data_IF_905752640956
#
_entry.id   IF_905752640956
#
_cell.length_a   1.000
_cell.length_b   1.000
_cell.length_c   1.000
_cell.angle_alpha   90.00
_cell.angle_beta   90.00
_cell.angle_gamma   90.00
#
_symmetry.space_group_name_H-M   'P 1'
#
loop_
_entity.id
_entity.type
_entity.pdbx_description
1 polymer ?
#
# COMPACT_ATOMS: atom_id res chain seq x y z
N UNK A 1 0.26 26.42 19.26
CA UNK A 1 0.36 26.75 17.53
C UNK A 1 -0.49 25.98 17.05
N UNK A 2 -1.75 25.59 16.81
CA UNK A 2 -2.66 24.04 16.10
C UNK A 2 -2.22 24.22 14.95
N UNK A 3 -1.50 23.03 15.18
CA UNK A 3 -1.03 22.29 13.78
C UNK A 3 -2.23 21.61 12.80
N UNK A 4 -2.63 22.41 12.09
CA UNK A 4 -3.79 22.19 10.89
C UNK A 4 -3.56 21.54 10.03
N UNK A 5 -3.47 20.03 10.10
CA UNK A 5 -3.14 18.87 8.21
C UNK A 5 -3.96 19.55 7.26
N UNK A 6 -3.55 19.57 6.33
CA UNK A 6 -4.86 20.12 4.78
C UNK A 6 -4.41 18.28 4.52
N UNK A 7 -5.34 17.21 4.24
CA UNK A 7 -5.66 15.90 3.45
C UNK A 7 -6.14 16.31 2.29
N UNK A 8 -5.34 15.87 1.03
CA UNK A 8 -5.60 15.73 0.06
C UNK A 8 -6.57 14.60 -0.12
N UNK A 9 -8.30 14.72 -0.36
CA UNK A 9 -8.93 13.60 -0.73
C UNK A 9 -8.66 13.01 -1.89
N UNK A 10 -8.36 12.04 -2.21
CA UNK A 10 -7.85 11.11 -3.35
C UNK A 10 -9.27 11.06 -4.35
N UNK A 11 -10.19 11.61 -3.94
CA UNK A 11 -11.78 11.76 -4.53
C UNK A 11 -11.69 12.10 -6.00
N UNK A 12 -10.46 13.51 -5.91
CA UNK A 12 -10.39 14.39 -7.21
C UNK A 12 -9.97 13.73 -8.39
N UNK A 13 -8.86 12.41 -8.26
CA UNK A 13 -8.84 11.88 -9.54
C UNK A 13 -9.63 11.16 -10.57
N UNK A 14 -10.76 10.70 -10.01
CA UNK A 14 -11.45 10.10 -11.18
C UNK A 14 -12.58 10.52 -11.64
N UNK A 15 -12.61 11.92 -11.31
CA UNK A 15 -14.21 12.32 -12.01
C UNK A 15 -13.85 12.99 -13.21
N UNK A 16 -12.82 12.67 -13.76
CA UNK A 16 -12.60 12.84 -15.24
C UNK A 16 -12.81 11.65 -16.83
N UNK A 17 -13.41 10.69 -16.46
CA UNK A 17 -13.87 9.87 -17.44
C UNK A 17 -15.78 9.09 -17.22
N UNK A 18 -16.33 10.04 -16.64
CA UNK A 18 -17.72 9.34 -16.81
C UNK A 18 -19.20 10.45 -17.22
N UNK A 19 -18.34 11.05 -18.28
CA UNK A 19 -19.40 11.64 -19.41
C UNK A 19 -20.08 11.24 -20.73
N UNK A 20 -20.46 10.10 -21.46
CA UNK A 20 -20.59 9.85 -22.55
C UNK A 20 -22.01 9.54 -22.58
N UNK A 21 -23.26 9.39 -23.15
CA UNK A 21 -24.26 8.73 -23.58
C UNK A 21 -25.29 8.28 -22.66
N UNK A 22 -26.70 9.08 -22.94
CA UNK A 22 -27.48 8.57 -22.93
C UNK A 22 -28.37 9.52 -23.95
N UNK A 23 -28.89 8.21 -24.76
CA UNK A 23 -29.93 8.88 -26.23
C UNK A 23 -30.60 7.96 -26.43
N UNK A 24 -32.15 7.45 -26.00
CA UNK A 24 -33.34 7.76 -26.49
C UNK A 24 -33.58 6.39 -27.35
N UNK A 25 -34.78 5.14 -27.12
CA UNK A 25 -35.64 4.68 -27.53
C UNK A 25 -36.49 4.78 -28.67
N UNK A 26 -36.34 4.67 -29.99
CA UNK A 26 -37.61 4.47 -30.84
C UNK A 26 -38.23 3.39 -31.08
N UNK A 27 -39.04 3.19 -31.41
CA UNK A 27 -39.54 1.64 -31.51
C UNK A 27 -39.71 1.61 -32.89
N UNK A 28 -39.58 0.38 -34.18
CA UNK A 28 -40.36 0.52 -35.31
C UNK A 28 -40.34 -1.36 -35.89
N UNK A 29 -41.10 -1.68 -35.70
CA UNK A 29 -42.04 -2.99 -35.89
C UNK A 29 -41.58 -3.64 -36.91
N UNK A 30 -40.46 -4.46 -37.74
CA UNK A 30 -40.31 -4.70 -39.15
C UNK A 30 -40.30 -6.49 -39.05
N UNK A 31 -40.65 -6.84 -39.93
CA UNK A 31 -40.36 -8.69 -39.62
C UNK A 31 -38.77 -8.72 -39.61
N UNK A 32 -38.83 -10.22 -38.73
CA UNK A 32 -37.73 -10.49 -38.39
C UNK A 32 -37.19 -11.10 -39.76
N UNK A 33 -36.36 -10.61 -40.56
CA UNK A 33 -35.28 -11.10 -40.99
C UNK A 33 -34.26 -12.05 -40.70
N UNK A 34 -33.91 -13.27 -40.99
CA UNK A 34 -32.90 -13.94 -40.42
C UNK A 34 -31.50 -13.00 -40.03
N UNK A 35 -30.58 -12.94 -39.20
CA UNK A 35 -29.58 -12.46 -39.56
C UNK A 35 -28.69 -12.96 -40.81
N UNK A 36 -27.95 -11.94 -41.31
CA UNK A 36 -27.15 -12.26 -42.02
C UNK A 36 -25.87 -11.93 -41.33
N UNK A 37 -25.40 -13.30 -40.61
CA UNK A 37 -23.80 -12.94 -40.03
C UNK A 37 -22.53 -12.57 -40.85
N UNK A 38 -22.18 -11.30 -40.45
CA UNK A 38 -20.62 -11.39 -41.19
C UNK A 38 -19.83 -12.14 -40.78
N UNK A 39 -18.79 -12.78 -41.57
CA UNK A 39 -17.98 -13.95 -41.22
C UNK A 39 -16.76 -13.22 -40.71
N UNK A 40 -16.47 -11.88 -39.95
CA UNK A 40 -15.49 -11.00 -39.35
C UNK A 40 -16.42 -10.46 -38.25
N UNK A 41 -16.30 -10.95 -36.53
CA UNK A 41 -16.84 -10.42 -35.76
C UNK A 41 -15.66 -8.99 -34.98
N UNK A 42 -14.17 -9.80 -35.71
CA UNK A 42 -12.92 -8.83 -35.47
C UNK A 42 -12.48 -8.82 -34.36
N UNK A 43 -12.78 -9.83 -33.12
CA UNK A 43 -12.60 -9.77 -31.58
C UNK A 43 -11.73 -9.31 -31.70
N UNK A 44 -11.27 -8.30 -30.78
CA UNK A 44 -9.56 -8.02 -30.07
C UNK A 44 -9.48 -7.75 -28.50
N UNK A 45 -8.83 -8.28 -28.34
CA UNK A 45 -8.10 -7.95 -26.55
C UNK A 45 -7.00 -6.97 -26.74
N UNK A 46 -7.29 -5.98 -25.89
CA UNK A 46 -5.55 -5.40 -25.19
C UNK A 46 -5.30 -5.41 -23.76
N UNK A 47 -4.68 -5.58 -23.36
CA UNK A 47 -4.08 -5.39 -22.07
C UNK A 47 -3.40 -3.45 -21.79
N UNK A 48 -3.73 -2.56 -20.72
CA UNK A 48 -3.33 -1.66 -20.87
C UNK A 48 -1.91 -1.17 -20.92
N UNK A 49 -1.39 -0.44 -21.63
CA UNK A 49 -0.04 -0.19 -22.63
C UNK A 49 0.91 1.03 -21.50
N UNK A 50 -0.49 1.59 -20.61
CA UNK A 50 0.35 2.17 -19.34
C UNK A 50 1.48 1.14 -18.50
N UNK A 51 1.08 -0.36 -18.31
CA UNK A 51 1.73 -1.08 -17.53
C UNK A 51 2.47 -2.24 -18.67
N UNK A 52 2.93 -1.83 -19.41
CA UNK A 52 3.69 -2.65 -20.20
C UNK A 52 3.46 -4.27 -20.08
N UNK A 53 2.13 -4.70 -20.01
CA UNK A 53 1.98 -5.97 -20.56
C UNK A 53 1.92 -6.78 -19.14
N UNK A 54 2.49 -5.63 -17.80
CA UNK A 54 2.34 -6.48 -16.49
C UNK A 54 0.98 -5.98 -15.91
N UNK A 55 1.01 -7.11 -14.60
CA UNK A 55 0.04 -7.34 -13.73
C UNK A 55 0.43 -7.11 -12.73
N UNK A 56 -0.04 -5.80 -11.98
CA UNK A 56 0.62 -5.89 -10.49
C UNK A 56 -0.80 -5.94 -9.42
N UNK A 57 -0.67 -7.26 -8.71
CA UNK A 57 -0.90 -7.91 -7.65
C UNK A 57 -0.98 -6.52 -6.07
N UNK A 58 -0.57 -6.11 -6.21
CA UNK A 58 -0.64 -4.90 -4.77
C UNK A 58 -1.38 -3.63 -5.57
N UNK A 59 -1.70 -3.63 -6.84
CA UNK A 59 -2.72 -2.94 -7.81
C UNK A 59 -4.09 -3.04 -7.03
N UNK A 60 -4.58 -4.14 -7.76
CA UNK A 60 -5.72 -4.78 -7.49
C UNK A 60 -5.83 -5.45 -6.35
N UNK A 61 -5.64 -5.73 -5.34
CA UNK A 61 -5.63 -5.95 -4.47
C UNK A 61 -5.95 -4.75 -3.32
N UNK A 62 -4.83 -3.88 -3.56
CA UNK A 62 -5.25 -2.42 -2.42
C UNK A 62 -6.85 -1.88 -2.68
N UNK A 63 -7.47 -1.95 -4.06
CA UNK A 63 -8.25 -1.47 -4.82
C UNK A 63 -9.24 -2.17 -4.69
N UNK A 64 -9.57 -3.06 -4.38
CA UNK A 64 -10.50 -4.11 -4.35
C UNK A 64 -11.73 -4.19 -4.30
N UNK A 65 -12.06 -3.70 -2.61
CA UNK A 65 -13.05 -2.90 -2.22
C UNK A 65 -13.57 -1.35 -2.85
N UNK A 66 -12.51 -0.71 -2.88
CA UNK A 66 -12.70 0.59 -4.20
C UNK A 66 -13.56 0.23 -5.04
N UNK A 67 -13.56 -0.52 -5.84
CA UNK A 67 -14.20 -1.36 -7.34
C UNK A 67 -15.48 -1.86 -6.92
N UNK A 68 -15.18 -2.63 -5.64
CA UNK A 68 -16.63 -3.56 -5.27
C UNK A 68 -18.02 -2.73 -5.09
N UNK A 69 -17.46 -1.51 -4.02
CA UNK A 69 -18.50 -0.34 -3.58
C UNK A 69 -18.69 0.12 -4.98
N UNK A 70 -18.62 1.18 -5.94
CA UNK A 70 -18.21 1.81 -6.76
C UNK A 70 -18.89 1.21 -7.91
N UNK A 71 -18.57 0.36 -8.03
CA UNK A 71 -19.47 -0.68 -9.71
C UNK A 71 -18.05 -0.12 -10.34
N UNK A 72 -17.15 0.68 -9.92
CA UNK A 72 -15.89 1.18 -11.56
C UNK A 72 -14.53 0.12 -10.84
N UNK A 73 -14.36 -0.81 -12.25
CA UNK A 73 -13.21 -1.07 -12.22
C UNK A 73 -11.41 -0.66 -12.42
N UNK A 74 -10.53 -0.92 -12.48
CA UNK A 74 -9.37 -0.27 -12.89
C UNK A 74 -9.04 -1.15 -14.00
N UNK A 75 -9.46 -0.04 -15.24
CA UNK A 75 -9.92 -0.35 -16.87
C UNK A 75 -8.43 -1.04 -17.38
N UNK A 76 -7.96 -2.56 -16.67
CA UNK A 76 -6.58 -2.91 -17.39
C UNK A 76 -6.77 -3.78 -18.77
N UNK A 77 -8.29 -4.21 -19.27
CA UNK A 77 -8.35 -4.87 -20.47
C UNK A 77 -9.48 -4.09 -21.11
N UNK A 78 -9.48 -3.88 -22.40
CA UNK A 78 -10.04 -3.88 -23.34
C UNK A 78 -10.18 -4.73 -24.63
N UNK A 79 -11.47 -4.25 -24.24
CA UNK A 79 -12.19 -5.61 -25.20
C UNK A 79 -12.95 -4.79 -26.78
N UNK A 80 -12.58 -5.08 -27.91
CA UNK A 80 -12.86 -4.33 -28.92
C UNK A 80 -13.66 -5.84 -30.24
N UNK A 81 -14.47 -5.09 -30.64
CA UNK A 81 -15.27 -5.99 -31.54
C UNK A 81 -16.33 -5.28 -32.78
N UNK A 82 -16.06 -5.59 -33.90
CA UNK A 82 -16.92 -4.96 -34.70
C UNK A 82 -18.46 -5.92 -34.56
N UNK A 83 -19.73 -5.09 -34.22
CA UNK A 83 -20.72 -5.82 -34.46
C UNK A 83 -21.39 -6.91 -35.54
N UNK A 84 -22.06 -7.89 -35.80
CA UNK A 84 -22.13 -8.60 -36.78
C UNK A 84 -23.69 -8.62 -37.53
N UNK A 85 -24.17 -8.48 -36.08
CA UNK A 85 -26.41 -8.60 -36.82
C UNK A 85 -26.96 -7.15 -35.36
N UNK A 86 -27.93 -6.58 -35.61
CA UNK A 86 -28.81 -6.05 -34.70
C UNK A 86 -29.25 -6.96 -33.52
N UNK A 87 -29.29 -6.17 -32.50
CA UNK A 87 -29.69 -7.47 -31.12
C UNK A 87 -28.49 -8.40 -30.88
N UNK A 88 -27.24 -8.48 -31.01
CA UNK A 88 -26.16 -9.28 -30.93
C UNK A 88 -26.35 -9.34 -29.21
N UNK A 89 -26.30 -10.52 -28.60
CA UNK A 89 -25.42 -11.02 -27.62
C UNK A 89 -24.27 -11.15 -27.45
N UNK A 90 -23.16 -10.92 -26.57
CA UNK A 90 -22.07 -11.06 -26.89
C UNK A 90 -21.70 -11.66 -25.04
N UNK A 91 -20.37 -12.52 -25.43
CA UNK A 91 -20.01 -12.84 -23.99
C UNK A 91 -18.97 -13.38 -24.25
N UNK A 92 -18.14 -12.67 -23.56
CA UNK A 92 -16.50 -13.07 -23.50
C UNK A 92 -16.21 -13.81 -21.94
N UNK A 93 -15.64 -15.32 -22.10
CA UNK A 93 -15.23 -15.82 -21.38
C UNK A 93 -13.58 -15.69 -21.13
N UNK A 94 -13.03 -15.22 -20.18
CA UNK A 94 -11.46 -15.30 -19.57
C UNK A 94 -10.95 -16.11 -18.48
N UNK A 95 -10.19 -16.83 -18.85
CA UNK A 95 -9.63 -18.15 -18.02
C UNK A 95 -8.39 -17.90 -18.20
N UNK A 96 -7.31 -18.80 -16.96
CA UNK A 96 -7.08 -19.09 -15.50
C UNK A 96 -6.66 -18.17 -15.11
N UNK A 97 -5.96 -18.94 -13.63
CA UNK A 97 -5.07 -19.05 -12.54
C UNK A 97 -5.07 -17.95 -11.82
N UNK A 98 -5.04 -16.50 -12.77
CA UNK A 98 -5.20 -15.23 -12.29
C UNK A 98 -6.63 -15.14 -11.24
N UNK A 99 -7.51 -15.45 -12.47
CA UNK A 99 -8.74 -15.27 -12.43
C UNK A 99 -9.54 -16.33 -11.62
N UNK A 100 -10.48 -15.90 -11.04
CA UNK A 100 -11.67 -17.23 -10.72
C UNK A 100 -12.41 -17.76 -11.44
N UNK A 101 -12.22 -18.77 -11.47
CA UNK A 101 -12.74 -19.86 -12.77
C UNK A 101 -13.14 -19.21 -14.27
N UNK A 102 -14.21 -18.72 -14.12
CA UNK A 102 -14.31 -17.81 -15.30
C UNK A 102 -14.77 -16.21 -15.11
N UNK A 103 -13.85 -15.19 -15.56
CA UNK A 103 -14.43 -13.87 -15.65
C UNK A 103 -15.34 -13.73 -17.21
N UNK A 104 -16.73 -13.61 -16.71
CA UNK A 104 -17.58 -13.02 -18.03
C UNK A 104 -18.18 -12.36 -18.20
N UNK A 105 -17.35 -11.87 -19.49
CA UNK A 105 -18.48 -10.13 -19.33
C UNK A 105 -19.54 -10.05 -20.86
N UNK A 106 -20.88 -9.92 -20.04
CA UNK A 106 -22.03 -9.59 -21.02
C UNK A 106 -22.18 -8.49 -21.86
N UNK A 107 -22.76 -8.46 -22.94
CA UNK A 107 -22.78 -7.30 -23.93
C UNK A 107 -24.23 -7.53 -24.63
N UNK A 108 -25.02 -6.41 -24.85
CA UNK A 108 -26.04 -6.26 -26.10
C UNK A 108 -25.75 -5.35 -27.15
N UNK A 109 -25.74 -5.60 -28.60
CA UNK A 109 -25.29 -4.72 -29.11
C UNK A 109 -26.86 -4.16 -30.24
N UNK A 110 -27.03 -3.31 -30.03
CA UNK A 110 -27.81 -2.83 -31.02
C UNK A 110 -27.71 -1.98 -32.50
N UNK A 111 -26.25 -2.15 -32.89
CA UNK A 111 -25.99 -1.34 -34.16
C UNK A 111 -25.13 -2.14 -35.01
N UNK A 112 -24.95 -2.60 -36.20
CA UNK A 112 -24.35 -2.88 -37.32
C UNK A 112 -23.21 -3.11 -37.43
N UNK A 113 -22.02 -3.16 -38.28
CA UNK A 113 -20.79 -2.63 -38.31
C UNK A 113 -19.99 -1.28 -38.08
N UNK A 114 -20.50 -1.59 -36.47
CA UNK A 114 -19.67 -0.45 -35.75
C UNK A 114 -19.07 -1.16 -34.96
N UNK A 115 -17.43 -0.59 -34.71
CA UNK A 115 -16.51 -1.04 -33.88
C UNK A 115 -17.43 -0.64 -32.30
N UNK A 116 -17.23 -1.49 -31.39
CA UNK A 116 -17.30 -0.67 -30.00
C UNK A 116 -16.27 -1.38 -28.99
N UNK A 117 -16.20 -1.05 -28.35
CA UNK A 117 -15.43 -0.79 -27.02
C UNK A 117 -16.01 -1.29 -25.94
N UNK A 118 -15.44 -2.45 -24.76
CA UNK A 118 -15.99 -2.38 -23.57
C UNK A 118 -14.70 -2.46 -22.60
N UNK A 119 -14.88 -2.40 -21.69
CA UNK A 119 -13.57 -2.04 -20.40
C UNK A 119 -14.36 -3.28 -19.44
N UNK A 120 -13.85 -4.60 -19.27
CA UNK A 120 -14.86 -5.57 -18.70
C UNK A 120 -13.86 -5.25 -17.14
N UNK A 121 -14.74 -5.42 -16.10
CA UNK A 121 -14.53 -6.20 -14.47
C UNK A 121 -13.95 -7.31 -14.51
N UNK A 122 -12.77 -7.41 -14.34
CA UNK A 122 -12.31 -9.07 -14.36
C UNK A 122 -12.54 -9.31 -12.56
N UNK A 123 -13.10 -10.88 -12.66
CA UNK A 123 -13.29 -11.61 -11.37
C UNK A 123 -12.02 -11.93 -11.05
N UNK A 124 -10.74 -11.19 -10.30
CA UNK A 124 -10.03 -11.24 -9.83
C UNK A 124 -9.51 -12.68 -8.62
N UNK A 125 -9.04 -13.90 -8.84
CA UNK A 125 -8.54 -14.58 -7.70
C UNK A 125 -7.56 -13.80 -6.86
N UNK A 126 -7.98 -13.14 -5.96
CA UNK A 126 -6.94 -12.50 -5.02
C UNK A 126 -6.43 -13.27 -3.97
N UNK A 127 -7.11 -15.18 -3.44
CA UNK A 127 -5.51 -15.48 -2.90
C UNK A 127 -4.45 -15.79 -3.21
N UNK A 128 -4.89 -16.06 -4.94
CA UNK A 128 -3.53 -16.50 -5.61
C UNK A 128 -2.72 -15.54 -5.49
N UNK A 129 -3.38 -14.05 -6.14
CA UNK A 129 -2.75 -12.76 -5.81
C UNK A 129 -1.80 -12.12 -5.12
N UNK A 130 -2.41 -12.85 -4.02
CA UNK A 130 -1.76 -12.31 -2.69
C UNK A 130 -0.43 -13.61 -2.53
N UNK A 131 -0.30 -14.83 -3.38
CA UNK A 131 0.57 -15.85 -3.20
C UNK A 131 1.75 -15.50 -4.64
N UNK A 132 1.69 -14.46 -5.00
CA UNK A 132 2.50 -14.18 -6.22
C UNK A 132 3.83 -13.05 -5.64
N UNK A 133 4.65 -13.89 -4.72
CA UNK A 133 5.88 -13.40 -3.90
C UNK A 133 7.02 -13.02 -5.09
N UNK A 134 7.33 -13.47 -6.02
CA UNK A 134 8.19 -13.46 -7.34
C UNK A 134 7.31 -13.13 -8.29
N UNK A 135 7.98 -12.12 -9.22
CA UNK A 135 7.34 -12.52 -10.85
C UNK A 135 7.23 -13.72 -11.42
N UNK A 136 6.33 -13.73 -12.70
CA UNK A 136 6.78 -14.38 -13.66
C UNK A 136 5.61 -14.09 -14.75
N UNK A 137 4.99 -15.01 -15.60
CA UNK A 137 4.23 -15.03 -16.49
C UNK A 137 2.69 -16.09 -16.51
N UNK A 138 2.14 -15.53 -17.37
CA UNK A 138 0.58 -15.81 -17.12
C UNK A 138 0.10 -15.76 -18.59
N UNK A 139 -0.47 -17.15 -19.35
CA UNK A 139 -1.40 -16.87 -20.80
C UNK A 139 -2.86 -16.96 -20.07
N UNK A 140 -3.57 -15.57 -20.87
CA UNK A 140 -4.96 -15.64 -20.70
C UNK A 140 -5.82 -15.98 -21.83
N UNK A 141 -6.50 -16.85 -21.99
CA UNK A 141 -7.16 -17.32 -23.00
C UNK A 141 -8.83 -16.23 -22.68
N UNK A 142 -9.52 -16.01 -23.64
CA UNK A 142 -10.51 -15.44 -24.22
C UNK A 142 -11.33 -15.88 -25.40
N UNK A 143 -12.36 -16.51 -24.52
CA UNK A 143 -13.12 -17.17 -25.57
C UNK A 143 -14.59 -16.16 -25.93
N UNK A 144 -15.02 -15.67 -27.03
CA UNK A 144 -15.80 -14.95 -27.65
C UNK A 144 -17.16 -15.91 -28.06
N UNK A 145 -18.38 -15.43 -27.56
CA UNK A 145 -19.31 -16.51 -27.75
C UNK A 145 -20.65 -14.89 -28.63
N UNK A 146 -20.99 -15.37 -29.57
CA UNK A 146 -22.10 -14.46 -30.30
C UNK A 146 -23.24 -14.99 -30.07
N UNK A 147 -24.55 -14.68 -29.34
CA UNK A 147 -25.68 -15.35 -29.54
C UNK A 147 -25.67 -16.87 -29.04
N UNK A 148 -24.39 -17.01 -28.06
CA UNK A 148 -24.48 -18.20 -27.55
C UNK A 148 -23.35 -19.15 -28.19
N UNK A 149 -23.02 -18.67 -29.80
CA UNK A 149 -22.04 -19.68 -30.42
C UNK A 149 -20.57 -19.40 -30.21
N UNK A 150 -19.26 -19.63 -29.86
CA UNK A 150 -18.01 -19.34 -29.88
C UNK A 150 -17.85 -18.97 -30.92
N UNK A 151 -17.57 -17.92 -31.67
CA UNK A 151 -16.95 -17.15 -33.23
C UNK A 151 -15.62 -17.02 -33.03
N UNK A 152 -14.88 -16.79 -32.09
CA UNK A 152 -13.55 -16.31 -32.17
C UNK A 152 -12.62 -16.29 -30.65
N UNK A 153 -11.42 -16.98 -30.49
CA UNK A 153 -10.99 -17.17 -29.56
C UNK A 153 -9.33 -16.21 -29.07
N UNK A 154 -8.47 -15.14 -27.97
CA UNK A 154 -7.63 -15.01 -27.97
C UNK A 154 -6.92 -15.18 -27.20
N UNK A 155 -5.37 -15.26 -27.05
CA UNK A 155 -4.46 -15.41 -26.05
C UNK A 155 -3.82 -14.28 -26.34
N UNK A 156 -3.42 -13.89 -24.74
CA UNK A 156 -2.64 -13.01 -24.44
C UNK A 156 -1.63 -13.37 -23.31
N UNK A 157 -0.26 -13.56 -23.94
CA UNK A 157 0.24 -13.36 -22.48
C UNK A 157 1.30 -12.53 -21.77
N UNK A 158 0.98 -11.87 -20.58
CA UNK A 158 0.88 -10.96 -19.45
C UNK A 158 2.32 -11.36 -18.83
N UNK A 159 3.01 -10.83 -18.07
CA UNK A 159 3.82 -10.22 -16.97
C UNK A 159 2.97 -10.67 -15.60
N UNK A 160 3.73 -11.17 -14.66
CA UNK A 160 2.91 -10.83 -13.17
C UNK A 160 3.83 -10.07 -12.26
N UNK A 161 3.91 -9.45 -11.47
CA UNK A 161 4.57 -9.10 -10.92
C UNK A 161 4.51 -9.12 -9.27
N UNK A 162 5.64 -8.92 -8.30
CA UNK A 162 5.21 -9.45 -6.98
C UNK A 162 4.23 -8.76 -6.28
N UNK A 163 3.56 -9.58 -5.02
CA UNK A 163 2.55 -8.45 -4.55
C UNK A 163 3.46 -7.37 -3.76
N UNK A 164 4.62 -7.91 -3.27
CA UNK A 164 5.10 -6.81 -2.45
C UNK A 164 5.91 -5.53 -3.11
N UNK A 165 5.60 -5.37 -4.70
CA UNK A 165 5.36 -4.37 -5.38
C UNK A 165 4.39 -3.50 -5.39
N UNK A 166 4.81 -1.92 -4.85
CA UNK A 166 3.88 -1.28 -4.68
C UNK A 166 4.00 -0.14 -5.70
N UNK A 167 2.96 -0.23 -6.96
CA UNK A 167 2.80 0.39 -7.44
C UNK A 167 2.53 1.88 -6.75
N UNK A 168 3.59 3.03 -7.15
CA UNK A 168 3.59 4.62 -6.38
C UNK A 168 3.41 5.58 -7.58
N UNK A 169 3.47 5.04 -9.17
CA UNK A 169 2.40 5.83 -9.81
C UNK A 169 3.14 5.37 -11.14
N UNK A 170 2.77 5.95 -12.29
CA UNK A 170 3.21 5.34 -13.76
C UNK A 170 3.04 6.70 -14.65
N UNK A 171 3.28 6.67 -15.97
CA UNK A 171 2.73 7.46 -16.86
C UNK A 171 1.99 6.70 -17.85
N UNK A 172 1.09 7.17 -18.05
CA UNK A 172 -0.18 6.89 -18.99
C UNK A 172 0.07 7.05 -20.00
N UNK A 173 -1.02 6.51 -21.22
CA UNK A 173 -0.49 6.58 -22.61
C UNK A 173 -0.59 7.88 -23.07
N UNK A 174 -0.89 8.96 -22.40
CA UNK A 174 -0.57 10.48 -23.53
C UNK A 174 0.15 10.62 -23.14
N UNK A 175 1.41 10.36 -21.78
CA UNK A 175 2.53 11.05 -21.13
C UNK A 175 2.07 11.52 -20.33
N UNK A 176 1.51 11.59 -19.23
CA UNK A 176 1.20 12.00 -17.80
C UNK A 176 1.49 11.22 -17.19
N UNK A 177 1.83 11.62 -16.15
CA UNK A 177 2.74 10.99 -14.84
C UNK A 177 1.05 10.82 -14.21
N UNK A 178 0.84 9.99 -13.76
CA UNK A 178 0.06 9.22 -12.82
C UNK A 178 -0.22 9.37 -11.03
N UNK A 179 0.07 10.35 -10.30
CA UNK A 179 0.44 9.61 -8.68
C UNK A 179 -0.30 8.92 -8.48
N UNK A 180 0.54 7.55 -7.55
CA UNK A 180 -0.31 6.72 -6.66
C UNK A 180 0.57 6.34 -5.50
N UNK A 181 0.97 7.39 -5.05
CA UNK A 181 1.51 7.49 -3.51
C UNK A 181 1.07 6.83 -2.92
N UNK A 182 -0.21 6.81 -2.51
CA UNK A 182 -0.81 6.51 -1.49
C UNK A 182 -1.45 5.13 -1.77
N UNK A 183 -0.86 4.41 -2.54
CA UNK A 183 -0.72 3.20 -2.74
C UNK A 183 -0.17 2.45 -1.32
N UNK A 184 1.00 2.86 -1.04
CA UNK A 184 1.86 2.80 0.43
C UNK A 184 0.82 2.33 1.38
N UNK A 185 -0.04 3.04 1.03
CA UNK A 185 -1.23 2.82 2.83
C UNK A 185 -2.13 1.30 2.60
N UNK A 186 -1.66 0.31 1.57
CA UNK A 186 -2.34 -0.78 0.84
C UNK A 186 -1.15 -1.80 1.56
N UNK A 187 0.09 -1.69 2.13
CA UNK A 187 0.89 -2.21 3.11
C UNK A 187 0.68 -1.94 4.26
N UNK A 188 0.18 -1.42 4.78
CA UNK A 188 -0.16 -1.08 6.28
C UNK A 188 -1.69 -2.38 6.36
N UNK A 189 -1.07 -2.88 7.27
CA UNK A 189 -1.52 -4.04 7.72
C UNK A 189 -2.10 -4.80 9.68
N UNK A 190 -3.15 -3.65 9.64
CA UNK A 190 -3.24 -3.82 11.23
C UNK A 190 -4.08 -5.27 11.67
N UNK A 191 -4.52 -5.98 10.81
CA UNK A 191 -5.37 -7.09 10.83
C UNK A 191 -3.94 -8.21 10.42
N UNK A 192 -3.22 -7.83 10.25
CA UNK A 192 -2.19 -9.47 10.40
C UNK A 192 -1.94 -10.12 11.60
N UNK A 193 -2.08 -11.25 11.37
CA UNK A 193 -2.21 -12.03 12.73
C UNK A 193 -0.70 -11.98 13.92
N UNK A 194 0.06 -12.01 12.96
CA UNK A 194 1.72 -11.65 13.24
C UNK A 194 2.07 -10.28 14.81
N UNK A 195 0.72 -8.97 14.77
CA UNK A 195 1.06 -8.42 15.38
C UNK A 195 0.76 -8.72 16.93
N UNK A 196 -0.58 -9.39 17.44
CA UNK A 196 -0.93 -9.88 18.24
C UNK A 196 0.34 -10.70 18.83
N UNK A 197 1.30 -11.38 18.71
CA UNK A 197 2.73 -11.94 18.75
C UNK A 197 3.69 -10.34 19.25
N UNK A 198 3.66 -9.61 17.95
CA UNK A 198 4.44 -8.65 18.61
C UNK A 198 3.92 -7.46 19.44
N UNK A 199 2.67 -7.48 20.18
CA UNK A 199 2.39 -6.66 20.91
C UNK A 199 2.26 -7.41 22.53
N UNK A 200 2.28 -8.48 22.88
CA UNK A 200 2.67 -9.65 23.80
C UNK A 200 4.28 -9.12 23.87
N UNK A 201 5.15 -9.95 23.03
CA UNK A 201 6.39 -9.29 23.16
C UNK A 201 6.66 -7.79 23.81
N UNK A 202 5.68 -6.56 23.01
CA UNK A 202 5.90 -5.03 23.73
C UNK A 202 5.64 -5.30 25.19
N UNK A 203 4.58 -5.95 25.18
CA UNK A 203 4.03 -5.78 26.90
C UNK A 203 4.99 -6.63 27.88
N UNK A 204 5.55 -7.65 27.50
CA UNK A 204 6.75 -8.39 28.11
C UNK A 204 7.61 -7.63 28.73
N UNK A 205 8.09 -6.40 28.27
CA UNK A 205 8.78 -5.39 28.22
C UNK A 205 8.73 -4.73 29.07
N UNK A 206 7.48 -4.46 30.20
CA UNK A 206 7.03 -3.81 30.83
C UNK A 206 7.28 -2.17 30.66
N UNK A 207 7.55 -1.54 29.75
CA UNK A 207 7.68 -0.10 29.15
C UNK A 207 5.99 0.55 29.52
N UNK A 208 5.30 -0.30 29.07
CA UNK A 208 3.71 -0.05 29.59
C UNK A 208 3.25 -1.58 29.70
N UNK A 209 1.83 -1.29 30.77
CA UNK A 209 1.05 -2.35 31.19
C UNK A 209 0.11 -2.69 30.24
N UNK A 210 -0.13 -2.07 29.34
CA UNK A 210 -1.49 -2.32 28.25
C UNK A 210 -1.19 -0.98 27.13
N UNK A 211 -1.97 -1.68 26.39
CA UNK A 211 -2.34 -0.83 25.12
C UNK A 211 -3.68 -0.06 25.17
N UNK A 212 -3.66 1.54 25.45
CA UNK A 212 -5.22 2.09 25.82
C UNK A 212 -5.62 3.30 24.65
N UNK A 213 -4.70 3.26 23.64
CA UNK A 213 -5.21 4.04 22.50
C UNK A 213 -4.66 5.29 22.47
N UNK A 214 -5.76 6.16 22.73
CA UNK A 214 -6.00 7.40 23.33
C UNK A 214 -7.18 7.78 24.51
N UNK A 215 -7.68 6.92 25.32
CA UNK A 215 -8.03 6.71 26.63
C UNK A 215 -6.93 7.43 27.36
N UNK A 216 -6.00 8.20 27.21
CA UNK A 216 -5.54 8.64 28.34
C UNK A 216 -4.93 10.16 27.78
N UNK A 217 -3.71 10.73 28.60
CA UNK A 217 -2.92 12.05 28.11
C UNK A 217 -1.83 11.84 26.72
N UNK A 218 -1.66 12.70 26.26
CA UNK A 218 -0.16 12.67 24.86
C UNK A 218 1.03 11.93 25.27
N UNK A 219 1.31 11.94 26.91
CA UNK A 219 2.36 10.92 27.30
C UNK A 219 1.96 9.66 27.50
N UNK A 220 0.83 9.08 27.76
CA UNK A 220 0.40 7.73 27.51
C UNK A 220 0.66 7.62 25.97
N UNK A 221 0.46 8.31 24.99
CA UNK A 221 0.25 7.86 24.17
C UNK A 221 1.45 7.54 23.38
N UNK A 222 2.34 9.00 23.86
CA UNK A 222 4.13 8.42 23.55
C UNK A 222 4.95 7.33 24.17
N UNK A 223 4.53 6.69 25.53
CA UNK A 223 4.91 5.93 25.97
C UNK A 223 4.76 4.67 25.22
N UNK A 224 2.89 4.52 24.99
CA UNK A 224 3.11 3.00 23.99
C UNK A 224 3.49 3.16 22.53
N UNK A 225 3.79 4.35 22.01
CA UNK A 225 4.74 4.34 21.06
C UNK A 225 6.46 4.02 21.19
N UNK A 226 6.73 4.50 21.73
CA UNK A 226 7.95 4.12 22.78
C UNK A 226 8.30 2.41 23.22
N UNK A 227 7.73 2.10 23.69
CA UNK A 227 7.58 0.91 24.16
C UNK A 227 7.33 -0.77 22.77
N UNK A 228 6.63 0.06 21.69
CA UNK A 228 7.03 -0.82 20.25
C UNK A 228 8.71 -0.63 19.94
N UNK A 229 8.66 1.03 19.63
CA UNK A 229 10.37 1.69 19.19
C UNK A 229 11.13 0.26 20.29
N UNK A 230 11.18 0.68 21.54
CA UNK A 230 11.98 0.03 22.22
C UNK A 230 12.29 -1.65 21.96
N UNK A 231 11.16 -2.32 21.53
CA UNK A 231 11.09 -4.13 21.14
C UNK A 231 11.94 -3.88 20.30
N UNK A 232 11.41 -3.02 19.46
CA UNK A 232 12.40 -3.43 17.91
C UNK A 232 13.42 -2.82 18.24
N UNK A 233 14.21 -2.07 18.77
CA UNK A 233 15.57 -2.41 19.29
C UNK A 233 15.92 -3.35 19.81
N UNK A 234 15.49 -3.98 20.71
CA UNK A 234 16.07 -5.21 21.37
C UNK A 234 15.72 -6.05 20.61
N UNK A 235 15.04 -6.39 19.63
CA UNK A 235 15.00 -6.79 18.08
C UNK A 235 15.75 -6.86 17.52
N UNK A 236 16.74 -5.86 17.60
CA UNK A 236 17.90 -5.20 16.69
C UNK A 236 17.59 -5.49 15.39
N UNK A 237 16.28 -4.49 14.79
CA UNK A 237 15.97 -4.33 13.62
C UNK A 237 17.19 -3.65 12.75
N UNK A 238 17.52 -3.61 11.85
CA UNK A 238 18.89 -3.29 10.92
C UNK A 238 17.93 -2.50 9.40
N UNK A 239 18.89 -1.41 9.42
CA UNK A 239 18.34 -0.69 8.01
C UNK A 239 18.87 -1.79 6.88
N UNK A 240 17.75 -1.53 6.28
CA UNK A 240 18.21 -2.39 4.28
C UNK A 240 17.86 -1.99 3.44
N UNK A 241 18.51 -1.04 2.67
CA UNK A 241 18.20 -0.23 1.33
C UNK A 241 17.45 -0.99 0.30
N UNK A 242 17.42 -2.29 0.45
CA UNK A 242 16.61 -2.98 -0.60
C UNK A 242 15.23 -2.55 -0.83
N UNK A 243 15.38 -2.05 -2.29
CA UNK A 243 14.11 -1.55 -2.93
C UNK A 243 14.22 -1.66 -4.09
N UNK A 244 15.22 -2.63 -5.13
CA UNK A 244 15.14 -2.93 -6.44
C UNK A 244 14.72 -3.61 -6.36
N UNK A 245 13.39 -3.72 -7.71
CA UNK A 245 12.38 -5.16 -8.12
C UNK A 245 13.32 -5.75 -9.37
N UNK A 246 12.58 -6.64 -9.58
CA UNK A 246 13.24 -7.52 -10.58
C UNK A 246 12.77 -7.07 -12.07
N UNK A 247 13.55 -6.73 -13.23
CA UNK A 247 12.84 -5.70 -14.36
C UNK A 247 12.37 -4.70 -14.41
N UNK A 248 13.05 -3.51 -14.08
CA UNK A 248 11.89 -2.60 -13.10
C UNK A 248 11.35 -1.93 -14.85
N UNK A 249 10.17 -1.27 -14.93
CA UNK A 249 9.20 -0.80 -15.78
C UNK A 249 10.08 0.53 -15.81
N UNK A 250 9.72 0.99 -17.27
CA UNK A 250 10.23 2.37 -17.12
C UNK A 250 8.75 3.37 -17.70
N UNK A 251 7.68 2.56 -17.42
CA UNK A 251 6.53 3.74 -17.09
C UNK A 251 5.87 3.23 -15.80
N UNK A 252 6.38 2.55 -15.36
CA UNK A 252 5.82 2.12 -14.05
C UNK A 252 6.62 1.98 -12.61
N UNK A 253 6.35 3.05 -11.76
CA UNK A 253 7.27 3.53 -10.78
C UNK A 253 6.93 2.48 -9.59
N UNK A 254 7.50 1.52 -9.33
CA UNK A 254 7.28 0.63 -8.29
C UNK A 254 8.49 0.27 -7.36
N UNK A 255 7.97 0.44 -5.98
CA UNK A 255 9.12 -0.14 -5.29
C UNK A 255 9.12 -1.67 -4.11
N UNK A 256 9.73 -2.47 -4.06
CA UNK A 256 9.75 -3.26 -3.27
C UNK A 256 9.35 -3.27 -2.19
N UNK A 257 8.02 -3.50 -1.40
CA UNK A 257 7.35 -3.13 -0.09
C UNK A 257 7.90 -4.34 0.48
N UNK A 258 8.31 -4.89 2.70
CA UNK A 258 8.70 -6.13 2.86
C UNK A 258 6.65 -6.05 3.55
N UNK A 259 6.47 -7.18 3.53
CA UNK A 259 5.31 -7.20 4.44
C UNK A 259 5.32 -7.44 5.95
N UNK A 260 4.59 -6.95 6.73
CA UNK A 260 4.58 -7.09 8.04
C UNK A 260 5.87 -8.42 8.93
N UNK A 261 5.24 -9.70 7.88
CA UNK A 261 5.99 -11.00 8.45
C UNK A 261 7.22 -10.95 7.91
N UNK A 262 7.67 -10.39 6.90
CA UNK A 262 9.42 -9.81 6.60
C UNK A 262 10.05 -9.50 7.29
N UNK A 263 9.50 -8.01 7.79
CA UNK A 263 10.26 -7.27 8.80
C UNK A 263 10.40 -7.93 9.92
N UNK A 264 9.16 -8.79 10.69
CA UNK A 264 9.11 -9.37 11.62
C UNK A 264 9.92 -10.76 11.93
N UNK A 265 9.95 -11.07 11.31
CA UNK A 265 11.01 -12.60 10.92
C UNK A 265 12.26 -11.93 10.94
N UNK A 266 12.74 -11.13 9.94
CA UNK A 266 14.06 -10.94 9.06
C UNK A 266 14.76 -10.10 10.34
N UNK A 267 14.27 -8.91 10.35
CA UNK A 267 14.33 -7.69 11.64
C UNK A 267 15.43 -7.00 10.71
N UNK A 268 14.59 -6.83 8.94
CA UNK A 268 15.01 -5.92 8.22
C UNK A 268 14.10 -5.15 7.90
N UNK A 269 14.24 -3.68 8.18
CA UNK A 269 13.48 -2.78 7.08
C UNK A 269 14.40 -1.94 6.65
N UNK A 270 13.56 -0.81 5.47
CA UNK A 270 13.97 0.21 5.06
C UNK A 270 13.07 1.26 5.23
N UNK A 271 13.27 2.55 4.86
CA UNK A 271 12.26 3.90 5.36
C UNK A 271 10.96 3.66 5.19
N UNK A 272 10.54 2.74 4.20
CA UNK A 272 9.36 2.48 3.90
C UNK A 272 8.28 1.68 4.54
N UNK A 273 8.85 0.07 4.50
CA UNK A 273 8.96 -0.47 5.44
C UNK A 273 8.86 -0.88 7.03
N UNK A 274 9.72 -0.16 7.49
CA UNK A 274 9.69 0.52 8.74
C UNK A 274 8.23 1.68 9.06
N UNK A 275 8.19 2.28 8.13
CA UNK A 275 6.74 3.34 8.37
C UNK A 275 5.91 2.10 8.29
N UNK A 276 5.53 1.48 7.14
CA UNK A 276 4.34 0.76 7.18
C UNK A 276 3.88 -0.35 7.95
N UNK A 277 5.30 -0.89 8.82
CA UNK A 277 5.42 -1.66 10.00
C UNK A 277 4.80 -1.42 10.86
N UNK A 278 5.10 0.00 11.43
CA UNK A 278 4.86 0.53 12.39
C UNK A 278 3.69 1.26 12.17
N UNK A 279 3.12 1.66 11.06
CA UNK A 279 1.64 2.58 11.17
C UNK A 279 0.45 0.94 11.26
N UNK A 280 0.83 -0.19 10.95
CA UNK A 280 0.35 -1.13 11.14
C UNK A 280 -0.34 -1.60 12.68
N UNK A 281 1.14 -1.54 13.52
CA UNK A 281 1.26 -1.47 14.79
C UNK A 281 0.12 -0.48 15.40
N UNK A 282 -0.03 0.53 15.23
CA UNK A 282 -0.32 1.96 15.38
C UNK A 282 -1.66 1.56 15.45
N UNK A 283 -1.76 1.51 13.83
CA UNK A 283 -3.61 1.13 14.04
C UNK A 283 -4.17 -0.10 14.42
N UNK A 284 -3.48 -1.00 14.87
CA UNK A 284 -4.15 -2.18 15.60
C UNK A 284 -4.23 -1.62 16.98
N UNK A 285 -3.50 -0.70 17.65
CA UNK A 285 -3.87 -0.40 19.50
C UNK A 285 -4.69 1.16 19.27
N UNK A 286 -5.26 1.60 18.32
CA UNK A 286 -5.91 2.30 17.73
C UNK A 286 -5.61 4.12 18.02
N UNK A 287 -4.09 3.80 17.55
CA UNK A 287 -3.16 5.06 17.26
C UNK A 287 -3.41 5.44 16.23
N UNK A 288 -4.10 6.51 15.48
CA UNK A 288 -4.34 6.75 13.72
C UNK A 288 -2.83 7.27 13.21
N UNK A 289 -2.08 6.78 12.32
CA UNK A 289 -0.59 6.95 11.40
C UNK A 289 -1.17 7.86 10.43
N UNK A 290 0.24 8.21 9.97
CA UNK A 290 0.24 9.17 8.91
C UNK A 290 1.10 8.24 7.98
N UNK A 291 1.58 8.55 6.76
CA UNK A 291 3.10 8.33 6.17
C UNK A 291 3.25 9.68 5.93
N UNK A 292 4.55 10.06 5.71
CA UNK A 292 5.27 11.22 5.09
C UNK A 292 6.10 11.02 3.59
N UNK A 293 5.24 11.11 2.59
CA UNK A 293 6.52 10.90 1.27
C UNK A 293 7.21 12.55 1.30
N UNK A 294 8.31 12.45 1.35
CA UNK A 294 9.71 13.51 0.60
C UNK A 294 10.66 12.60 -0.36
N UNK A 295 10.89 13.45 -1.09
CA UNK A 295 12.17 13.27 -2.41
C UNK A 295 13.24 12.04 -1.73
N UNK A 296 12.76 10.75 -2.37
CA UNK A 296 13.62 9.79 -1.57
C UNK A 296 13.88 9.16 -0.23
N UNK A 297 12.65 9.71 0.20
CA UNK A 297 12.66 9.16 1.46
C UNK A 297 10.74 8.92 2.21
N UNK A 298 10.51 7.94 2.97
CA UNK A 298 9.81 7.89 3.48
C UNK A 298 9.72 7.64 5.34
N UNK A 299 8.76 8.75 6.22
CA UNK A 299 9.15 8.50 7.56
C UNK A 299 7.50 8.41 8.17
N UNK A 300 7.15 8.55 9.56
CA UNK A 300 5.95 8.37 9.91
C UNK A 300 5.63 9.29 10.78
N UNK A 301 4.36 9.68 10.53
CA UNK A 301 3.54 10.78 11.67
C UNK A 301 2.50 9.75 12.27
N UNK A 302 2.38 9.88 13.64
CA UNK A 302 1.32 9.60 14.43
C UNK A 302 0.60 10.27 15.68
N UNK A 303 -0.57 10.51 15.14
CA UNK A 303 -1.36 11.67 16.08
C UNK A 303 -1.32 11.57 17.63
N UNK A 304 -1.19 12.31 18.26
CA UNK A 304 -0.95 12.16 20.28
C UNK A 304 -2.81 12.46 20.92
N UNK A 305 -3.34 12.61 19.99
CA UNK A 305 -5.03 13.23 19.97
C UNK A 305 -6.09 12.76 19.20
N UNK A 306 -6.89 12.19 19.53
CA UNK A 306 -7.96 11.09 18.55
C UNK A 306 -8.45 12.30 17.78
N UNK A 307 -9.05 13.60 18.11
CA UNK A 307 -9.43 14.58 17.05
C UNK A 307 -8.15 15.06 16.06
N UNK A 308 -7.22 14.47 16.06
CA UNK A 308 -5.87 14.83 15.31
C UNK A 308 -5.62 16.43 14.95
N UNK A 309 -5.71 17.03 16.10
CA UNK A 309 -5.25 18.48 16.55
C UNK A 309 -3.95 18.53 17.02
N UNK A 310 -3.19 17.38 17.07
CA UNK A 310 -1.73 16.96 17.70
C UNK A 310 -0.75 16.28 17.43
N UNK A 311 0.31 16.08 16.54
CA UNK A 311 0.98 15.13 16.15
C UNK A 311 2.30 15.37 16.76
N UNK A 312 2.89 13.72 16.29
CA UNK A 312 4.64 13.54 15.84
C UNK A 312 5.04 13.01 15.05
N UNK A 313 6.33 13.05 14.69
CA UNK A 313 7.00 12.40 13.61
C UNK A 313 8.06 11.77 13.94
N UNK A 314 7.71 10.28 13.33
CA UNK A 314 8.82 9.58 13.70
C UNK A 314 9.93 9.02 12.71
N UNK A 315 11.52 8.88 12.80
CA UNK A 315 12.48 8.58 11.70
C UNK A 315 12.47 6.71 12.26
N UNK A 316 11.97 6.26 10.96
CA UNK A 316 11.96 5.11 11.02
C UNK A 316 13.10 4.18 11.15
N UNK A 317 13.79 4.80 10.18
CA UNK A 317 15.70 4.82 9.93
C UNK A 317 16.26 4.45 11.02
N UNK A 318 16.24 5.32 11.94
CA UNK A 318 17.27 5.56 13.23
C UNK A 318 16.95 4.08 14.60
N UNK A 319 15.69 3.48 14.42
CA UNK A 319 15.69 2.27 15.11
C UNK A 319 16.73 1.33 15.29
N UNK A 320 17.13 1.60 13.88
CA UNK A 320 18.62 0.22 13.54
C UNK A 320 20.01 1.15 14.15
N UNK A 321 19.82 2.48 14.48
CA UNK A 321 21.34 2.82 14.95
C UNK A 321 21.38 2.11 16.56
N UNK A 322 20.83 1.37 16.96
CA UNK A 322 20.45 1.31 18.75
C UNK A 322 20.90 -0.12 18.33
N UNK A 323 21.87 -0.88 19.23
CA UNK A 323 21.70 -2.18 19.24
C UNK A 323 22.14 -2.79 20.87
N UNK A 324 20.62 -2.64 21.51
CA UNK A 324 20.93 -2.37 23.35
C UNK A 324 21.35 -4.09 23.66
N UNK A 325 20.65 -5.16 22.91
CA UNK A 325 21.97 -6.73 22.90
C UNK A 325 23.53 -6.72 23.18
N UNK A 326 24.15 -5.82 22.28
CA UNK A 326 25.35 -6.03 22.54
C UNK A 326 25.80 -5.19 23.83
N UNK A 327 25.23 -4.22 24.76
CA UNK A 327 25.54 -3.94 25.79
C UNK A 327 24.92 -4.77 27.02
N UNK A 328 26.39 -5.66 27.15
CA UNK A 328 26.00 -6.75 28.30
C UNK A 328 27.23 -6.68 29.25
N UNK A 329 26.55 -7.45 30.63
CA UNK A 329 27.79 -7.39 32.10
C UNK A 329 28.53 -8.57 31.71
N UNK A 330 29.56 -8.86 32.04
CA UNK A 330 30.54 -9.89 32.05
C UNK A 330 31.75 -9.79 33.07
N UNK A 331 31.99 -10.37 34.23
CA UNK A 331 33.00 -10.48 35.30
C UNK A 331 33.34 -8.57 35.95
N UNK A 332 31.79 -8.69 36.07
CA UNK A 332 32.44 -7.03 37.01
C UNK A 332 32.68 -5.88 36.03
N UNK A 333 32.31 -6.15 34.30
CA UNK A 333 32.29 -5.08 33.61
C UNK A 333 31.17 -4.60 32.23
N UNK A 334 30.77 -3.74 32.15
CA UNK A 334 29.86 -3.85 31.16
C UNK A 334 30.52 -3.19 29.58
N UNK A 335 30.46 -4.23 28.94
CA UNK A 335 30.96 -3.88 27.57
C UNK A 335 30.15 -3.14 26.41
N UNK A 336 30.70 -2.32 25.35
CA UNK A 336 30.01 -1.67 24.49
C UNK A 336 28.87 -0.30 24.78
N UNK A 337 28.94 -0.06 26.09
CA UNK A 337 28.68 1.04 26.61
C UNK A 337 28.66 2.19 26.24
N UNK A 338 30.43 2.55 25.86
CA UNK A 338 30.57 3.68 25.60
C UNK A 338 30.37 3.96 24.28
N UNK A 339 29.76 3.08 23.30
CA UNK A 339 29.30 3.73 21.71
C UNK A 339 28.00 4.65 22.25
N UNK A 340 27.42 4.26 23.43
CA UNK A 340 26.00 4.71 23.40
C UNK A 340 26.09 5.92 24.32
N UNK A 341 27.23 6.40 24.97
CA UNK A 341 26.83 7.37 26.19
C UNK A 341 26.26 8.59 26.00
N UNK A 342 26.37 9.04 24.56
CA UNK A 342 25.86 10.40 24.02
C UNK A 342 24.40 9.75 24.41
N UNK A 343 24.08 8.93 24.91
CA UNK A 343 22.43 8.72 24.97
C UNK A 343 21.58 8.48 26.42
N UNK A 344 22.79 9.10 27.40
CA UNK A 344 22.88 8.35 28.79
C UNK A 344 22.88 9.75 29.08
N UNK A 345 22.07 9.95 30.33
CA UNK A 345 22.51 11.53 30.96
C UNK A 345 23.76 11.09 32.44
N UNK A 346 24.18 11.93 32.32
CA UNK A 346 25.42 11.57 33.87
C UNK A 346 24.84 11.66 35.24
N UNK A 347 23.73 11.95 35.41
CA UNK A 347 22.61 11.79 36.33
C UNK A 347 22.72 10.19 36.34
N UNK A 348 22.20 9.54 35.59
CA UNK A 348 21.79 7.52 35.54
C UNK A 348 23.17 6.99 35.80
N UNK A 349 24.17 7.70 34.55
CA UNK A 349 25.24 6.83 34.67
C UNK A 349 26.23 7.18 36.04
N UNK A 350 26.08 7.87 36.86
CA UNK A 350 26.39 8.58 37.96
C UNK A 350 25.52 7.09 39.09
N UNK A 351 24.67 7.77 38.79
CA UNK A 351 23.69 6.26 40.03
C UNK A 351 23.74 5.33 39.43
N UNK A 352 24.10 4.18 37.92
CA UNK A 352 25.17 2.67 37.82
C UNK A 352 26.12 2.68 38.36
N UNK A 353 27.36 3.46 38.35
CA UNK A 353 28.50 3.65 38.97
C UNK A 353 28.51 3.06 40.37
N UNK A 354 27.52 3.90 41.23
CA UNK A 354 27.11 3.87 42.71
C UNK A 354 26.14 2.98 43.08
N UNK A 355 26.18 1.72 42.33
CA UNK A 355 24.84 1.00 42.41
C UNK A 355 23.25 1.17 42.77
N UNK A 356 23.32 2.08 42.52
CA UNK A 356 21.68 3.29 42.03
C UNK A 356 20.81 3.07 41.43
N UNK A 357 21.41 2.44 39.97
CA UNK A 357 20.88 2.15 39.01
C UNK A 357 21.34 0.71 38.31
N UNK A 358 20.51 0.37 37.56
CA UNK A 358 20.94 -1.47 36.56
C UNK A 358 21.33 -0.66 35.12
N UNK A 359 22.15 -2.01 34.53
CA UNK A 359 22.16 -1.97 33.32
C UNK A 359 20.97 -1.80 32.05
N UNK A 360 20.40 -2.24 32.96
CA UNK A 360 18.38 -2.13 32.32
C UNK A 360 18.15 -0.92 32.44
N UNK A 361 18.59 0.06 33.57
CA UNK A 361 17.89 1.28 33.31
C UNK A 361 18.73 2.54 32.59
N UNK A 362 20.13 1.94 32.35
CA UNK A 362 20.60 2.82 31.33
C UNK A 362 20.38 1.85 29.63
N UNK A 363 20.12 1.05 29.75
CA UNK A 363 19.50 0.63 28.22
C UNK A 363 18.39 1.17 27.66
N UNK A 364 17.30 1.24 29.08
CA UNK A 364 15.93 2.07 28.82
C UNK A 364 16.43 3.58 28.24
N UNK A 365 17.15 3.93 29.39
CA UNK A 365 17.42 5.53 28.91
C UNK A 365 18.04 5.58 27.32
N UNK A 366 19.13 5.13 27.32
CA UNK A 366 19.73 4.53 26.07
C UNK A 366 18.42 4.96 24.44
N UNK A 367 17.71 3.92 24.88
CA UNK A 367 16.37 3.25 24.16
C UNK A 367 15.23 4.56 23.83
N UNK A 368 14.74 5.51 25.46
CA UNK A 368 14.05 6.57 25.15
C UNK A 368 14.91 7.59 24.51
N UNK A 369 16.02 8.16 24.83
CA UNK A 369 16.58 9.28 24.31
C UNK A 369 17.39 9.33 22.71
N UNK A 370 17.10 7.63 22.12
CA UNK A 370 17.07 7.31 20.56
C UNK A 370 15.77 7.77 20.29
N UNK A 371 14.55 7.44 21.09
CA UNK A 371 13.10 7.33 20.45
C UNK A 371 13.22 9.06 20.46
N UNK A 372 13.54 9.89 21.43
CA UNK A 372 13.27 11.13 20.98
C UNK A 372 13.84 12.11 20.01
N UNK A 373 15.28 11.44 19.96
CA UNK A 373 16.13 11.51 18.48
C UNK A 373 15.23 11.34 17.33
N UNK A 374 14.72 10.47 17.20
CA UNK A 374 14.13 10.01 15.87
C UNK A 374 12.54 10.57 15.79
N UNK A 375 11.73 11.21 16.94
CA UNK A 375 10.93 12.21 16.68
C UNK A 375 11.02 13.65 16.57
N UNK A 376 12.55 14.23 16.77
CA UNK A 376 12.96 14.98 16.23
C UNK A 376 13.20 15.41 15.13
N UNK A 377 13.77 14.18 14.37
CA UNK A 377 14.84 14.22 13.41
C UNK A 377 14.11 15.26 12.27
N UNK A 378 13.22 14.47 11.60
CA UNK A 378 12.25 15.38 10.69
C UNK A 378 11.65 16.73 11.14
N UNK A 379 11.77 17.33 11.94
CA UNK A 379 10.74 18.72 12.51
C UNK A 379 11.37 19.87 11.75
N UNK A 380 12.48 19.89 11.61
CA UNK A 380 12.96 21.22 10.76
C UNK A 380 12.66 20.63 9.20
N UNK A 381 13.13 19.68 8.67
CA UNK A 381 12.31 19.45 7.42
C UNK A 381 11.27 19.84 7.21
N UNK A 382 10.03 18.79 7.92
CA UNK A 382 9.00 19.02 7.94
C UNK A 382 8.41 21.02 7.76
N UNK A 383 8.84 21.63 8.88
CA UNK A 383 9.04 23.30 8.89
C UNK A 383 9.35 23.85 7.84
N UNK A 384 10.24 24.10 7.69
CA UNK A 384 10.76 24.03 5.79
C UNK A 384 10.36 23.72 4.63
N UNK A 385 9.42 22.08 4.37
CA UNK A 385 8.97 22.04 3.33
C UNK A 385 7.29 22.20 3.77
N UNK A 386 6.93 22.85 4.38
CA UNK A 386 5.68 23.35 5.06
C UNK A 386 4.37 23.42 3.62
N UNK A 387 5.10 24.44 3.19
CA UNK A 387 4.30 25.16 1.73
C UNK A 387 4.15 23.53 0.50
N UNK A 388 5.12 22.91 0.38
CA UNK A 388 5.02 22.09 -0.43
C UNK A 388 3.99 20.51 -0.33
N UNK A 389 3.80 20.40 1.39
CA UNK A 389 2.94 19.61 1.73
C UNK A 389 1.52 20.25 1.64
N UNK A 390 1.78 21.72 1.89
CA UNK A 390 0.19 22.35 1.61
C UNK A 390 -0.17 22.54 0.14
N UNK A 391 0.73 21.73 -0.88
CA UNK A 391 0.52 22.32 -2.18
C UNK A 391 -0.05 20.68 -2.79
N UNK A 392 -1.94 20.86 -3.11
CA UNK A 392 -2.44 19.65 -3.64
C UNK A 392 -1.79 18.83 -4.95
N UNK A 393 -1.04 20.20 -5.79
CA UNK A 393 -0.08 19.69 -7.19
C UNK A 393 1.11 19.10 -6.80
N UNK A 394 1.55 18.94 -5.51
CA UNK A 394 2.99 18.66 -5.43
C UNK A 394 3.17 16.92 -4.93
N UNK A 395 3.60 16.16 -5.91
CA UNK A 395 3.74 14.47 -5.87
C UNK A 395 4.91 14.32 -5.04
N UNK A 396 5.63 15.49 -4.84
CA UNK A 396 7.09 15.02 -4.19
C UNK A 396 6.99 15.43 -2.52
N UNK A 397 5.89 15.81 -2.08
CA UNK A 397 5.66 16.12 -0.83
C UNK A 397 4.02 15.83 -0.52
N UNK A 398 3.95 14.71 -0.20
CA UNK A 398 2.54 13.87 0.27
C UNK A 398 2.73 13.62 2.11
N UNK A 399 1.14 13.22 2.30
CA UNK A 399 0.94 13.10 3.59
C UNK A 399 -0.11 12.37 3.06
N UNK A 400 -0.38 10.83 3.85
CA UNK A 400 -1.46 9.77 3.65
C UNK A 400 -1.79 9.78 5.01
N UNK A 401 -2.94 10.03 5.52
CA UNK A 401 -3.49 9.92 6.27
C UNK A 401 -4.02 8.38 6.28
N UNK A 402 -3.35 7.32 6.78
CA UNK A 402 -4.25 5.84 6.87
C UNK A 402 -5.67 5.45 6.66
N UNK A 403 -6.01 6.26 8.41
CA UNK A 403 -7.37 6.02 8.45
C UNK A 403 -8.33 6.64 7.61
N UNK A 404 -8.12 7.96 6.54
CA UNK A 404 -8.48 8.47 5.83
C UNK A 404 -8.77 7.46 4.27
N UNK A 405 -7.56 7.32 4.07
CA UNK A 405 -7.37 6.20 3.40
C UNK A 405 -7.81 5.24 3.24
N UNK A 406 -8.47 4.29 4.29
CA UNK A 406 -8.97 2.94 4.59
C UNK A 406 -10.44 3.29 3.71
N UNK A 407 -11.07 4.11 3.47
CA UNK A 407 -12.17 4.18 2.57
C UNK A 407 -11.94 4.22 0.98
N UNK A 408 -10.69 4.09 0.97
CA UNK A 408 -10.49 3.99 -0.60
C UNK A 408 -9.64 2.52 -0.86
N UNK A 409 -8.04 2.53 -0.14
CA UNK A 409 -7.19 1.47 0.17
C UNK A 409 -7.60 0.76 0.85
N UNK A 410 -7.42 -0.82 0.64
CA UNK A 410 -6.91 -2.11 1.20
C UNK A 410 -6.02 -2.46 2.21
N UNK A 411 -6.03 -3.21 2.95
CA UNK A 411 -4.58 -4.07 3.41
C UNK A 411 -4.60 -5.12 2.35
N UNK A 412 -3.77 -5.28 1.53
CA UNK A 412 -2.93 -6.84 0.65
C UNK A 412 -3.50 -7.71 1.57
N UNK A 413 -2.85 -7.74 2.74
CA UNK A 413 -3.49 -9.29 3.05
C UNK A 413 -2.12 -9.93 3.11
N UNK A 414 -0.83 -9.42 3.01
CA UNK A 414 0.42 -10.15 3.12
C UNK A 414 0.99 -9.96 4.36
#
# INVERSE_FOLDING_TARGET
MKKKLIFKSPLYLFMLFGLFFLNSCEKDNAPLEQPVYSDQVNFQVAYDQAFENSVYPSLILGLSNYSARNGESFELFKYSMVNPAEHTEVKVNLSPSLINNESAFHAHLDTVDKERAFFPMINWNYENLKSLKQPGTVDLSFACYINGEETDDKSLRLNYRSVNECVYGFIDNDGNYIDFGWMFAAYVNENNPSIDNFLQEVLYHHVVDAFIGYQGSKEEVMNQVFAIWNTLQLRNVKYSSITATSNPSQKVLSQYVRSFDEVYQNSQANCVDGSVFLASVLMKIDIKPFLVLIPGHMYLGFYTSEDKTDFELLETTMVGSINLNEIYEANGQVYNLNKYLGYVSLDTYNRYLNGYATLENLKMEISYNSFLKAINQNISSWNYNRSAFNNPDNVEYQIFDISELRKVVQPIGI
#
